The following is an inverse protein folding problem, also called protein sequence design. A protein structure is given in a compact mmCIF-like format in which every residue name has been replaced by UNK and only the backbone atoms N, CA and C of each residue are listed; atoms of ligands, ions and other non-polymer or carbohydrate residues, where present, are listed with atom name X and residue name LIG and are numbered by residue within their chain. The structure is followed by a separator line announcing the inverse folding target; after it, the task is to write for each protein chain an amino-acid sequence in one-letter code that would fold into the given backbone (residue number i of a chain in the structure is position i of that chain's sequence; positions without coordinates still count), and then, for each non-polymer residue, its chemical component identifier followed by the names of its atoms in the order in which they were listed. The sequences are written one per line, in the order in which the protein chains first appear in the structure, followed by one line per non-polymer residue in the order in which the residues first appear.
data_IF_646562045801
#
_entry.id   IF_646562045801
#
_cell.length_a   1.000
_cell.length_b   1.000
_cell.length_c   1.000
_cell.angle_alpha   90.00
_cell.angle_beta   90.00
_cell.angle_gamma   90.00
#
_symmetry.space_group_name_H-M   'P 1'
#
loop_
_entity.id
_entity.type
_entity.pdbx_description
1 polymer ?
#
# COMPACT_ATOMS: atom_id res chain seq x y z
N UNK A 1 -3.61 12.04 -29.80
CA UNK A 1 -2.82 11.77 -28.78
C UNK A 1 -2.23 10.55 -30.22
N UNK A 2 -1.39 9.79 -30.25
CA UNK A 2 -0.49 9.05 -31.09
C UNK A 2 -0.73 7.66 -31.22
N UNK A 3 -1.78 7.33 -31.88
CA UNK A 3 -1.64 5.89 -31.78
C UNK A 3 -0.24 4.69 -31.42
N UNK A 4 0.97 5.15 -32.01
CA UNK A 4 2.06 4.57 -32.06
C UNK A 4 2.64 4.11 -30.69
N UNK A 5 2.23 5.74 -29.85
CA UNK A 5 2.61 5.97 -28.61
C UNK A 5 1.96 4.80 -27.44
N UNK A 6 0.55 4.74 -27.61
CA UNK A 6 -0.01 4.10 -26.93
C UNK A 6 0.55 2.31 -27.16
N UNK A 7 0.46 2.10 -28.60
CA UNK A 7 1.01 0.77 -28.68
C UNK A 7 2.43 0.38 -28.36
N UNK A 8 3.52 1.29 -27.97
CA UNK A 8 4.22 1.02 -27.59
C UNK A 8 4.54 1.09 -26.34
N UNK A 9 3.86 2.10 -25.60
CA UNK A 9 3.32 1.81 -23.95
C UNK A 9 2.89 0.45 -23.81
N UNK A 10 1.80 0.14 -24.25
CA UNK A 10 1.55 -1.11 -23.93
C UNK A 10 2.11 -2.76 -24.64
N UNK A 11 3.25 -2.51 -25.19
CA UNK A 11 3.97 -3.29 -25.68
C UNK A 11 5.30 -3.46 -24.55
N UNK A 12 5.31 -2.15 -23.89
CA UNK A 12 6.59 -1.82 -23.10
C UNK A 12 5.89 -2.51 -21.88
N UNK A 13 4.59 -2.69 -21.27
CA UNK A 13 3.97 -3.17 -20.16
C UNK A 13 4.01 -4.57 -20.48
N UNK A 14 3.73 -5.19 -21.76
CA UNK A 14 3.41 -6.33 -21.50
C UNK A 14 4.95 -7.13 -21.62
N UNK A 15 6.12 -6.28 -21.84
CA UNK A 15 7.35 -6.82 -22.04
C UNK A 15 7.84 -6.37 -20.39
N UNK A 16 6.93 -5.89 -19.50
CA UNK A 16 7.90 -5.64 -18.30
C UNK A 16 8.02 -6.74 -17.46
N UNK A 17 9.10 -7.69 -17.01
CA UNK A 17 9.28 -8.26 -15.91
C UNK A 17 9.39 -8.02 -14.65
N UNK A 18 8.51 -8.75 -13.82
CA UNK A 18 8.60 -8.54 -12.45
C UNK A 18 8.66 -9.96 -11.57
N UNK A 19 9.35 -10.63 -11.80
CA UNK A 19 9.09 -12.27 -11.89
C UNK A 19 9.97 -11.96 -10.49
N UNK A 20 11.50 -11.25 -10.40
CA UNK A 20 12.36 -11.52 -9.69
C UNK A 20 11.77 -10.56 -7.94
N UNK A 21 10.85 -9.96 -8.13
CA UNK A 21 9.91 -8.62 -7.52
C UNK A 21 8.66 -9.65 -6.90
N UNK A 22 7.88 -10.54 -7.79
CA UNK A 22 7.20 -11.41 -7.17
C UNK A 22 7.98 -12.64 -6.29
N UNK A 23 8.59 -13.11 -6.64
CA UNK A 23 9.61 -14.14 -5.83
C UNK A 23 9.65 -13.18 -4.76
N UNK A 24 10.33 -12.29 -4.81
CA UNK A 24 10.76 -11.59 -3.37
C UNK A 24 9.81 -11.06 -2.04
N UNK A 25 8.18 -10.84 -3.06
CA UNK A 25 7.76 -10.57 -2.17
C UNK A 25 6.74 -11.74 -1.03
N UNK A 26 6.17 -13.17 -2.31
CA UNK A 26 5.75 -14.00 -1.53
C UNK A 26 6.83 -14.97 -0.57
N UNK A 27 8.45 -14.28 -0.72
CA UNK A 27 9.70 -14.45 0.31
C UNK A 27 9.05 -13.55 1.42
N UNK A 28 9.13 -12.53 1.63
CA UNK A 28 8.84 -11.72 2.95
C UNK A 28 7.46 -11.63 3.41
N UNK A 29 6.89 -12.25 2.41
CA UNK A 29 5.07 -12.71 2.99
C UNK A 29 5.43 -13.64 3.61
N UNK A 30 5.35 -14.98 3.32
CA UNK A 30 5.86 -16.36 4.11
C UNK A 30 6.50 -16.29 5.67
N UNK A 31 7.92 -14.95 5.47
CA UNK A 31 8.80 -14.16 6.78
C UNK A 31 7.87 -13.92 7.71
N UNK A 32 7.01 -13.15 7.30
CA UNK A 32 5.64 -12.11 8.03
C UNK A 32 5.07 -13.60 8.86
N UNK A 33 4.61 -13.83 8.03
CA UNK A 33 3.47 -14.89 9.11
C UNK A 33 4.22 -16.24 9.56
N UNK A 34 5.37 -16.26 9.62
CA UNK A 34 6.37 -16.70 10.28
C UNK A 34 6.89 -16.53 11.76
N UNK A 35 6.68 -15.26 11.43
CA UNK A 35 7.29 -14.15 12.43
C UNK A 35 5.93 -14.07 13.31
N UNK A 36 4.90 -13.82 12.93
CA UNK A 36 3.22 -13.48 13.14
C UNK A 36 3.09 -14.91 14.39
N UNK A 37 3.35 -15.83 13.11
CA UNK A 37 2.99 -17.45 14.15
C UNK A 37 4.10 -17.57 15.20
N UNK A 38 4.58 -17.24 15.34
CA UNK A 38 6.33 -17.46 16.39
C UNK A 38 6.00 -16.53 17.71
N UNK A 39 5.72 -15.26 17.32
CA UNK A 39 4.86 -14.25 18.19
C UNK A 39 3.48 -14.83 18.86
N UNK A 40 2.72 -15.09 17.85
CA UNK A 40 1.41 -15.66 18.93
C UNK A 40 1.53 -16.89 19.73
N UNK A 41 2.42 -17.78 19.46
CA UNK A 41 2.84 -18.80 20.10
C UNK A 41 3.86 -18.42 21.58
N UNK A 42 4.56 -17.41 21.13
CA UNK A 42 5.33 -17.23 22.72
C UNK A 42 4.01 -15.96 23.25
N UNK A 43 2.80 -15.54 23.19
CA UNK A 43 1.85 -14.71 23.74
C UNK A 43 0.93 -15.78 23.97
N UNK A 44 0.24 -16.58 23.57
CA UNK A 44 0.16 -18.07 24.56
C UNK A 44 0.95 -18.78 25.35
N UNK A 45 2.19 -18.79 25.14
CA UNK A 45 2.72 -19.46 26.39
C UNK A 45 2.93 -18.50 27.62
N UNK A 46 3.09 -17.09 27.32
CA UNK A 46 3.27 -16.15 28.08
C UNK A 46 1.61 -16.32 28.94
N UNK A 47 0.42 -16.74 28.45
CA UNK A 47 -0.83 -16.26 29.06
C UNK A 47 -1.30 -17.57 29.91
N UNK A 48 -0.34 -18.97 29.62
CA UNK A 48 -0.26 -20.12 30.06
C UNK A 48 0.45 -20.28 31.45
N UNK A 49 1.64 -19.55 31.83
CA UNK A 49 2.80 -18.75 32.12
C UNK A 49 1.64 -18.52 33.82
N UNK A 50 1.14 -17.24 33.03
CA UNK A 50 0.39 -16.41 33.92
C UNK A 50 -0.70 -17.20 34.83
N UNK A 51 -1.26 -18.00 34.25
CA UNK A 51 -2.53 -18.88 34.68
C UNK A 51 -1.97 -20.24 35.94
N UNK A 52 -0.61 -20.50 35.50
CA UNK A 52 0.59 -21.54 36.22
C UNK A 52 0.98 -20.41 37.25
N UNK A 53 1.45 -18.93 37.30
CA UNK A 53 1.53 -18.22 38.18
C UNK A 53 0.46 -18.18 39.19
N UNK A 54 -0.59 -17.79 39.14
CA UNK A 54 -1.89 -17.34 39.89
C UNK A 54 -2.50 -18.88 40.61
N UNK A 55 -2.00 -20.12 39.79
CA UNK A 55 -2.62 -21.42 40.47
C UNK A 55 -1.72 -21.93 41.19
N UNK A 56 -0.59 -21.38 41.07
CA UNK A 56 0.84 -22.05 42.32
C UNK A 56 0.70 -21.24 43.64
N UNK A 57 0.46 -23.08 43.97
CA UNK A 57 0.30 -23.31 45.47
C UNK A 57 1.94 -24.39 46.60
N UNK A 58 2.69 -23.88 45.66
CA UNK A 58 4.17 -24.06 45.69
C UNK A 58 4.19 -25.90 45.26
N UNK A 59 5.55 -26.63 45.29
CA UNK A 59 5.85 -28.08 44.82
C UNK A 59 4.78 -29.17 45.35
N UNK A 60 4.07 -29.57 44.24
CA UNK A 60 3.44 -30.60 45.14
C UNK A 60 4.16 -31.73 45.46
N UNK A 61 3.26 -32.00 46.51
CA UNK A 61 3.73 -33.09 47.64
C UNK A 61 4.18 -34.42 47.09
N UNK A 62 3.95 -34.47 45.69
CA UNK A 62 4.61 -35.75 44.88
C UNK A 62 5.72 -35.45 44.57
N UNK A 63 6.18 -34.33 43.80
CA UNK A 63 7.51 -33.65 43.71
C UNK A 63 8.70 -34.00 44.87
N UNK A 64 8.05 -33.28 45.78
CA UNK A 64 8.99 -32.97 47.05
C UNK A 64 9.19 -34.60 46.94
N UNK A 65 8.20 -35.71 47.18
CA UNK A 65 8.40 -36.99 47.34
C UNK A 65 9.56 -37.81 46.51
N UNK A 66 8.92 -37.42 45.17
CA UNK A 66 10.22 -37.88 44.32
C UNK A 66 11.60 -37.34 45.00
N UNK A 67 11.59 -36.36 45.10
CA UNK A 67 13.36 -35.75 45.46
C UNK A 67 14.06 -36.51 46.84
N UNK A 68 12.48 -36.09 47.96
CA UNK A 68 13.47 -37.21 48.83
C UNK A 68 13.32 -38.45 49.01
N UNK A 69 13.18 -39.46 47.61
CA UNK A 69 13.29 -40.80 47.42
C UNK A 69 14.30 -40.61 46.37
N UNK A 70 15.43 -39.58 45.89
CA UNK A 70 16.36 -39.17 45.15
C UNK A 70 17.61 -38.88 46.23
N UNK A 71 17.36 -39.34 47.48
CA UNK A 71 18.17 -38.66 48.79
C UNK A 71 18.60 -37.20 48.72
N UNK A 72 18.07 -36.39 48.12
CA UNK A 72 18.29 -34.90 48.36
C UNK A 72 17.59 -34.58 49.80
N UNK A 73 17.97 -33.54 50.31
CA UNK A 73 17.97 -33.33 51.57
C UNK A 73 16.81 -32.67 51.89
N UNK A 74 15.86 -32.63 52.83
CA UNK A 74 14.46 -32.14 53.34
C UNK A 74 14.40 -30.69 52.61
N UNK A 75 15.21 -30.00 53.51
CA UNK A 75 15.43 -28.46 52.62
C UNK A 75 15.39 -28.43 51.12
N UNK A 76 16.38 -29.06 50.53
CA UNK A 76 16.45 -28.88 49.30
C UNK A 76 15.47 -29.68 48.06
N UNK A 77 14.67 -31.06 48.80
CA UNK A 77 13.34 -31.69 48.19
C UNK A 77 12.52 -30.45 48.16
N UNK A 78 12.51 -29.76 49.39
CA UNK A 78 10.90 -28.69 49.78
C UNK A 78 10.73 -28.05 48.62
N UNK A 79 12.08 -27.68 47.55
CA UNK A 79 12.07 -26.62 46.43
C UNK A 79 12.24 -27.35 44.85
N UNK A 80 12.22 -28.67 44.85
CA UNK A 80 12.10 -29.41 43.72
C UNK A 80 11.21 -29.33 43.26
N UNK A 81 10.53 -27.99 42.18
CA UNK A 81 9.22 -28.26 41.44
C UNK A 81 9.32 -27.26 40.47
N UNK A 82 9.10 -26.39 39.62
CA UNK A 82 8.47 -25.42 38.50
C UNK A 82 8.71 -24.38 39.71
N UNK A 83 9.75 -23.48 40.05
CA UNK A 83 10.06 -22.32 41.21
C UNK A 83 9.39 -20.88 40.31
N UNK A 84 8.90 -20.68 40.96
CA UNK A 84 8.08 -19.38 40.93
C UNK A 84 8.50 -18.32 39.65
N UNK A 85 9.92 -18.29 40.19
CA UNK A 85 11.32 -16.92 39.91
C UNK A 85 11.26 -17.81 38.95
N UNK A 86 11.63 -19.65 38.44
CA UNK A 86 12.05 -19.76 36.84
C UNK A 86 11.27 -19.84 35.93
N UNK A 87 9.58 -19.38 36.30
CA UNK A 87 8.41 -19.00 35.54
C UNK A 87 8.20 -17.33 35.20
N UNK A 88 8.27 -16.70 36.44
CA UNK A 88 8.47 -15.47 36.43
C UNK A 88 9.22 -14.98 35.10
N UNK A 89 10.67 -15.58 34.59
CA UNK A 89 11.89 -15.30 34.02
C UNK A 89 11.67 -16.04 32.94
N UNK A 90 10.75 -17.08 32.59
CA UNK A 90 10.08 -17.50 31.19
C UNK A 90 9.46 -16.59 30.21
N UNK A 91 8.40 -15.81 31.53
CA UNK A 91 7.67 -15.05 30.96
C UNK A 91 8.29 -14.12 30.44
N UNK A 92 8.98 -13.30 31.42
CA UNK A 92 9.70 -12.10 30.85
C UNK A 92 10.56 -11.99 29.70
N UNK A 93 11.16 -13.59 29.61
CA UNK A 93 11.88 -13.72 28.08
C UNK A 93 10.84 -14.13 26.91
N UNK A 94 9.70 -14.39 27.21
CA UNK A 94 8.69 -14.95 25.83
C UNK A 94 8.17 -13.34 25.65
N UNK A 95 7.66 -12.33 26.37
CA UNK A 95 7.40 -11.03 26.30
C UNK A 95 8.17 -10.21 25.84
N UNK A 96 9.62 -10.08 25.83
CA UNK A 96 10.82 -9.70 25.25
C UNK A 96 11.11 -10.43 23.78
N UNK A 97 10.98 -11.43 23.84
CA UNK A 97 11.21 -12.06 22.36
C UNK A 97 10.02 -11.84 21.50
N UNK A 98 8.81 -11.96 22.25
CA UNK A 98 7.05 -11.74 21.33
C UNK A 98 7.30 -10.29 20.32
N UNK A 99 7.89 -9.19 21.56
CA UNK A 99 8.24 -8.25 21.11
C UNK A 99 8.88 -7.76 20.22
N UNK A 100 10.18 -8.70 19.88
CA UNK A 100 11.21 -8.63 19.18
C UNK A 100 10.56 -9.22 17.72
N UNK A 101 9.77 -10.23 17.98
CA UNK A 101 9.38 -10.91 16.76
C UNK A 101 8.38 -10.10 16.00
N UNK A 102 7.79 -9.47 16.71
CA UNK A 102 6.65 -8.04 16.29
C UNK A 102 7.72 -6.69 15.48
N UNK A 103 8.60 -6.34 16.46
CA UNK A 103 9.39 -5.25 15.72
C UNK A 103 9.85 -5.98 13.72
N UNK A 104 10.49 -7.26 14.35
CA UNK A 104 10.99 -7.80 12.85
C UNK A 104 10.02 -8.00 11.66
N UNK A 105 8.64 -8.23 12.48
CA UNK A 105 7.66 -8.48 11.00
C UNK A 105 7.24 -6.78 10.49
N UNK A 106 7.23 -5.89 11.42
CA UNK A 106 7.06 -4.47 10.97
C UNK A 106 8.57 -4.12 10.27
N UNK A 107 9.34 -4.33 10.31
CA UNK A 107 10.77 -4.33 9.44
C UNK A 107 10.29 -5.14 8.13
N UNK A 108 9.76 -6.05 8.07
CA UNK A 108 9.43 -7.10 7.43
C UNK A 108 8.48 -6.33 6.11
N UNK A 109 7.46 -5.78 6.75
CA UNK A 109 6.24 -5.14 6.07
C UNK A 109 6.38 -3.91 5.60
N UNK A 110 7.58 -3.37 5.91
CA UNK A 110 8.41 -1.59 5.58
C UNK A 110 9.36 -2.27 4.34
N UNK A 111 10.41 -3.37 4.09
CA UNK A 111 10.76 -3.99 3.13
C UNK A 111 9.81 -4.52 1.73
N UNK A 112 8.71 -5.11 2.19
CA UNK A 112 7.84 -4.98 1.35
C UNK A 112 6.93 -3.98 0.69
N UNK A 113 6.66 -2.87 1.44
CA UNK A 113 6.00 -1.40 0.86
C UNK A 113 7.14 -1.48 -0.27
N UNK A 114 8.58 -1.23 0.28
CA UNK A 114 9.59 -0.65 -0.84
C UNK A 114 9.88 -1.23 -2.08
N UNK A 115 9.40 -2.72 -1.73
CA UNK A 115 9.52 -3.46 -2.87
C UNK A 115 8.87 -3.41 -4.06
N UNK A 116 7.33 -3.64 -4.11
CA UNK A 116 5.92 -2.61 -4.55
C UNK A 116 6.51 -1.18 -4.68
N UNK A 117 7.07 -0.42 -4.37
CA UNK A 117 7.35 1.09 -4.60
C UNK A 117 7.95 0.76 -6.04
N UNK A 118 9.30 0.31 -5.41
CA UNK A 118 10.46 0.02 -6.57
C UNK A 118 10.00 -0.74 -8.14
N UNK A 119 9.16 -1.50 -7.97
CA UNK A 119 8.45 -2.14 -9.15
C UNK A 119 7.58 -1.08 -9.67
N UNK A 120 6.86 -0.21 -8.75
CA UNK A 120 5.57 0.75 -9.42
C UNK A 120 6.71 2.40 -10.51
N UNK A 121 7.94 2.55 -9.50
CA UNK A 121 9.41 3.13 -10.34
C UNK A 121 9.28 2.66 -11.51
N UNK A 122 9.75 1.05 -12.05
CA UNK A 122 10.07 0.84 -13.55
C UNK A 122 9.17 1.74 -14.03
N UNK A 123 7.47 1.80 -13.66
CA UNK A 123 6.26 2.15 -14.74
C UNK A 123 7.45 3.56 -15.40
N UNK A 124 7.58 4.59 -14.44
CA UNK A 124 7.82 5.85 -14.84
C UNK A 124 8.37 6.06 -16.03
N UNK A 125 9.48 5.57 -16.78
CA UNK A 125 10.04 6.11 -17.92
C UNK A 125 9.09 5.65 -18.74
N UNK A 126 8.10 4.47 -18.95
CA UNK A 126 7.47 3.44 -19.70
C UNK A 126 6.00 4.46 -20.30
N UNK A 127 5.67 5.63 -18.60
CA UNK A 127 4.21 5.93 -19.11
C UNK A 127 4.94 7.54 -18.95
N UNK A 128 6.06 7.98 -18.94
CA UNK A 128 6.05 9.40 -19.55
C UNK A 128 6.00 9.76 -20.45
N UNK A 129 6.29 8.72 -21.91
CA UNK A 129 5.87 9.72 -23.03
C UNK A 129 4.29 9.71 -23.34
N UNK A 130 3.79 8.80 -22.89
CA UNK A 130 2.54 9.10 -23.03
C UNK A 130 1.57 10.05 -21.89
N UNK A 131 2.20 10.50 -20.88
CA UNK A 131 1.92 11.98 -20.12
C UNK A 131 2.48 13.08 -20.90
N UNK A 132 3.19 13.18 -21.53
CA UNK A 132 4.04 13.67 -22.29
C UNK A 132 3.02 14.64 -23.08
N UNK A 133 2.51 13.69 -24.10
CA UNK A 133 1.85 13.70 -25.32
C UNK A 133 0.71 14.22 -24.79
N UNK A 134 -0.27 13.77 -23.88
CA UNK A 134 -1.15 14.01 -23.05
C UNK A 134 -1.32 15.57 -22.10
N UNK A 135 -0.10 16.01 -21.74
CA UNK A 135 -0.04 17.12 -21.38
C UNK A 135 0.31 17.89 -22.55
N UNK A 136 1.25 17.81 -23.35
CA UNK A 136 1.11 18.67 -24.35
C UNK A 136 -0.23 19.17 -25.90
N UNK A 137 -0.78 17.67 -25.55
CA UNK A 137 -2.52 18.35 -26.05
C UNK A 137 -3.41 18.91 -25.06
N UNK A 138 -3.42 18.60 -24.00
CA UNK A 138 -4.13 19.84 -22.88
C UNK A 138 -3.47 21.32 -23.19
N UNK A 139 -2.19 21.11 -23.43
CA UNK A 139 -1.74 23.14 -23.40
C UNK A 139 -2.24 23.34 -24.53
N UNK A 140 -2.23 22.91 -25.93
CA UNK A 140 -2.95 23.18 -27.36
C UNK A 140 -3.94 23.74 -27.42
N UNK A 141 -4.73 22.68 -26.36
CA UNK A 141 -6.51 22.87 -26.00
C UNK A 141 -6.33 24.34 -25.46
N UNK A 142 -5.55 24.39 -24.62
CA UNK A 142 -5.84 25.79 -23.48
C UNK A 142 -5.48 27.04 -24.09
N UNK A 143 -4.61 26.93 -24.95
CA UNK A 143 -4.20 28.32 -26.01
C UNK A 143 -5.55 28.54 -26.44
N UNK A 144 -5.71 27.28 -27.45
CA UNK A 144 -6.91 27.32 -28.93
C UNK A 144 -8.20 28.15 -27.79
N UNK A 145 -8.15 28.31 -26.81
CA UNK A 145 -9.86 27.79 -25.95
C UNK A 145 -9.38 29.96 -25.55
N UNK A 146 -8.17 30.34 -25.33
CA UNK A 146 -7.52 31.60 -24.77
C UNK A 146 -7.89 32.30 -26.05
N UNK A 147 -7.42 31.77 -27.27
CA UNK A 147 -8.08 32.64 -28.46
C UNK A 147 -9.03 32.73 -28.77
N UNK A 148 -10.07 31.75 -28.80
CA UNK A 148 -11.17 31.65 -29.19
C UNK A 148 -12.34 33.12 -27.93
N UNK A 149 -11.63 32.73 -26.44
CA UNK A 149 -12.03 33.78 -26.02
C UNK A 149 -11.54 35.57 -26.35
N UNK A 150 -10.04 35.71 -26.82
CA UNK A 150 -9.50 37.13 -26.86
C UNK A 150 -10.93 37.22 -28.20
N UNK A 151 -10.81 36.79 -29.36
CA UNK A 151 -11.42 36.94 -30.28
C UNK A 151 -13.38 37.31 -30.28
N UNK A 152 -13.89 36.30 -29.40
CA UNK A 152 -15.36 36.72 -28.93
C UNK A 152 -15.38 38.10 -28.00
N UNK A 153 -14.03 38.40 -26.99
CA UNK A 153 -14.14 39.41 -26.53
C UNK A 153 -13.79 40.82 -27.40
N UNK A 154 -12.79 40.68 -28.37
CA UNK A 154 -12.35 41.43 -29.32
C UNK A 154 -14.37 41.91 -30.48
N UNK A 155 -15.04 40.89 -30.94
CA UNK A 155 -16.20 40.64 -31.59
C UNK A 155 -16.90 42.03 -30.23
N UNK A 156 -17.55 41.51 -29.57
CA UNK A 156 -18.44 42.21 -28.36
C UNK A 156 -17.75 43.39 -28.42
N UNK A 157 -16.65 43.80 -28.00
CA UNK A 157 -16.40 45.02 -27.47
C UNK A 157 -16.46 46.17 -29.02
N UNK A 158 -16.68 45.38 -29.96
CA UNK A 158 -16.94 46.25 -30.94
C UNK A 158 -18.08 46.36 -31.88
N UNK A 159 -18.82 45.39 -31.42
CA UNK A 159 -20.28 44.87 -32.26
C UNK A 159 -21.87 44.90 -31.62
N UNK A 160 -21.36 44.81 -29.77
CA UNK A 160 -22.03 44.85 -28.47
C UNK A 160 -23.01 43.16 -28.55
N UNK A 161 -22.43 42.20 -29.64
CA UNK A 161 -22.70 41.14 -29.46
C UNK A 161 -22.00 39.87 -29.29
N UNK A 162 -22.46 39.18 -28.65
CA UNK A 162 -21.65 37.70 -28.27
C UNK A 162 -20.75 37.54 -27.27
N UNK A 163 -21.30 38.90 -26.30
CA UNK A 163 -21.22 38.95 -24.77
C UNK A 163 -20.83 37.69 -23.46
N UNK A 164 -22.36 37.05 -23.89
CA UNK A 164 -22.57 35.95 -23.39
C UNK A 164 -21.45 34.36 -23.78
N UNK A 165 -21.34 34.40 -25.00
CA UNK A 165 -20.63 33.40 -25.59
C UNK A 165 -18.88 33.81 -25.25
N UNK A 166 -18.49 34.80 -24.97
CA UNK A 166 -17.23 35.36 -24.60
C UNK A 166 -17.17 34.78 -23.16
N UNK A 167 -18.39 35.39 -22.13
CA UNK A 167 -18.77 34.96 -20.90
C UNK A 167 -18.80 33.68 -20.40
N UNK A 168 -19.28 32.62 -21.31
CA UNK A 168 -19.25 31.56 -21.12
C UNK A 168 -17.79 30.44 -21.82
N UNK A 169 -17.04 31.48 -22.52
CA UNK A 169 -15.12 30.56 -22.91
C UNK A 169 -15.20 31.31 -22.03
N UNK A 170 -14.87 32.47 -21.07
CA UNK A 170 -14.25 33.20 -19.84
C UNK A 170 -13.94 32.55 -18.86
N UNK A 171 -15.47 31.82 -18.50
CA UNK A 171 -15.67 30.07 -17.26
C UNK A 171 -14.86 29.50 -17.78
N UNK A 172 -14.68 28.76 -18.82
CA UNK A 172 -13.93 27.58 -19.12
C UNK A 172 -12.78 28.10 -18.97
N UNK A 173 -12.16 29.05 -19.75
CA UNK A 173 -10.76 29.01 -19.73
C UNK A 173 -10.33 29.57 -18.12
N UNK A 174 -10.74 30.31 -17.39
CA UNK A 174 -10.53 30.67 -15.58
C UNK A 174 -10.40 28.75 -15.22
N UNK A 175 -11.41 28.01 -15.33
CA UNK A 175 -11.66 26.71 -15.12
C UNK A 175 -10.56 25.77 -15.49
N UNK A 176 -9.82 26.20 -16.66
CA UNK A 176 -8.78 25.37 -17.15
C UNK A 176 -7.47 26.00 -16.37
N UNK A 177 -7.50 27.28 -16.44
CA UNK A 177 -5.68 27.72 -15.56
C UNK A 177 -5.85 27.86 -13.67
N UNK A 178 -7.02 28.23 -13.17
CA UNK A 178 -7.30 28.63 -11.95
C UNK A 178 -7.61 27.52 -11.14
N UNK A 179 -8.25 26.26 -11.21
CA UNK A 179 -8.78 25.27 -10.57
C UNK A 179 -9.12 23.83 -11.59
N UNK A 180 -8.96 22.78 -10.85
CA UNK A 180 -9.05 21.47 -11.64
C UNK A 180 -10.62 21.02 -11.85
N UNK A 181 -11.47 21.85 -11.52
CA UNK A 181 -12.93 21.46 -11.45
C UNK A 181 -13.68 22.29 -12.01
N UNK A 182 -13.84 23.56 -12.67
CA UNK A 182 -14.81 24.30 -13.43
C UNK A 182 -15.37 24.03 -14.52
N UNK A 183 -14.42 23.67 -15.27
CA UNK A 183 -14.94 22.42 -16.68
C UNK A 183 -15.64 21.60 -16.38
N UNK A 184 -15.57 20.68 -15.24
CA UNK A 184 -16.44 19.79 -14.75
C UNK A 184 -17.11 19.42 -13.88
N UNK A 185 -17.65 20.61 -13.40
CA UNK A 185 -19.19 21.08 -12.86
C UNK A 185 -20.64 21.01 -14.16
N UNK A 186 -20.28 21.05 -15.16
CA UNK A 186 -21.20 20.48 -16.27
C UNK A 186 -21.31 19.34 -16.51
N UNK A 187 -20.58 18.05 -16.55
CA UNK A 187 -20.15 16.72 -16.92
C UNK A 187 -20.23 16.24 -14.97
N UNK A 188 -21.28 15.09 -14.35
CA UNK A 188 -20.77 14.54 -13.41
C UNK A 188 -19.53 13.47 -13.60
N UNK A 189 -19.82 13.31 -14.25
CA UNK A 189 -18.33 11.79 -14.79
C UNK A 189 -17.72 12.18 -16.33
N UNK A 190 -16.30 11.79 -16.55
CA UNK A 190 -15.87 11.72 -17.79
C UNK A 190 -15.18 10.33 -17.70
N UNK A 191 -15.15 9.65 -18.87
CA UNK A 191 -14.81 8.25 -19.06
C UNK A 191 -13.61 8.35 -19.58
N UNK A 192 -12.98 7.62 -19.05
CA UNK A 192 -10.79 8.09 -19.70
C UNK A 192 -11.24 6.92 -21.02
N UNK A 193 -10.67 7.28 -22.29
CA UNK A 193 -10.37 7.09 -23.63
C UNK A 193 -10.10 4.99 -23.73
N UNK A 194 -11.06 4.53 -24.39
CA UNK A 194 -11.06 3.26 -24.50
C UNK A 194 -9.71 2.69 -24.71
N UNK A 195 -8.44 3.04 -25.65
CA UNK A 195 -7.53 2.75 -25.91
C UNK A 195 -6.14 2.97 -24.66
N UNK A 196 -6.59 3.99 -23.93
CA UNK A 196 -5.46 4.20 -22.76
C UNK A 196 -6.16 3.01 -21.49
N UNK A 197 -7.04 3.07 -21.35
CA UNK A 197 -7.89 1.57 -20.33
C UNK A 197 -7.41 0.14 -20.86
N UNK A 198 -7.24 0.15 -22.39
CA UNK A 198 -6.27 -1.29 -22.84
C UNK A 198 -5.41 -1.04 -23.06
N UNK A 199 -4.66 0.17 -23.20
CA UNK A 199 -2.98 -0.36 -22.52
C UNK A 199 -2.65 0.09 -20.85
N UNK A 200 -3.82 -0.07 -20.38
CA UNK A 200 -3.57 -0.44 -18.75
C UNK A 200 -3.54 -1.50 -18.48
N UNK A 201 -4.55 -2.06 -19.07
CA UNK A 201 -5.23 -3.38 -18.34
C UNK A 201 -3.71 -4.47 -19.47
N UNK A 202 -2.80 -3.97 -20.00
CA UNK A 202 -1.66 -4.81 -20.70
C UNK A 202 -0.66 -4.78 -18.94
N UNK A 203 -1.24 -4.50 -18.21
CA UNK A 203 -0.53 -4.69 -16.60
C UNK A 203 -0.92 -5.48 -15.91
N UNK A 204 -2.30 -5.87 -16.08
CA UNK A 204 -2.99 -6.62 -15.77
C UNK A 204 -2.50 -8.17 -15.58
N UNK A 205 -2.24 -9.01 -14.38
CA UNK A 205 -1.03 -10.37 -14.41
C UNK A 205 0.60 -10.28 -14.14
N UNK A 206 0.63 -9.26 -13.50
CA UNK A 206 1.98 -8.63 -13.20
C UNK A 206 2.18 -9.17 -11.67
N UNK A 207 1.33 -9.53 -11.13
CA UNK A 207 1.46 -10.02 -9.54
C UNK A 207 1.30 -9.18 -8.74
N UNK A 208 2.21 -9.73 -7.40
CA UNK A 208 2.08 -9.02 -6.18
C UNK A 208 2.85 -7.78 -6.11
N UNK A 209 3.45 -7.82 -7.19
CA UNK A 209 4.74 -6.56 -6.87
C UNK A 209 3.58 -5.31 -7.97
N UNK A 210 2.84 -5.57 -8.54
CA UNK A 210 2.13 -4.45 -9.17
C UNK A 210 0.38 -4.47 -8.94
N UNK A 211 -0.18 -4.47 -7.77
CA UNK A 211 -1.34 -4.78 -7.75
C UNK A 211 -2.17 -3.56 -8.35
N UNK A 212 -3.08 -3.78 -9.72
CA UNK A 212 -3.64 -2.59 -10.31
C UNK A 212 -4.90 -2.54 -9.64
N UNK A 213 -5.23 -0.94 -9.99
CA UNK A 213 -7.04 -1.11 -9.61
C UNK A 213 -7.14 0.31 -10.64
N UNK A 214 -7.15 -0.19 -12.40
CA UNK A 214 -8.02 0.27 -13.24
C UNK A 214 -9.11 1.45 -12.86
N UNK A 215 -9.14 2.79 -13.16
CA UNK A 215 -9.76 3.42 -12.59
C UNK A 215 -10.27 3.99 -14.77
N UNK A 216 -11.57 3.56 -14.11
CA UNK A 216 -12.12 4.13 -16.08
C UNK A 216 -12.90 5.39 -16.02
N UNK A 217 -13.02 5.80 -14.92
CA UNK A 217 -14.10 7.23 -14.78
C UNK A 217 -13.40 7.73 -14.20
N UNK A 218 -13.53 9.22 -14.29
CA UNK A 218 -13.17 10.54 -12.88
C UNK A 218 -14.54 11.03 -12.69
N UNK A 219 -14.62 11.79 -11.44
CA UNK A 219 -16.09 11.72 -10.64
C UNK A 219 -15.26 13.01 -9.77
N UNK A 220 -16.41 14.25 -9.65
CA UNK A 220 -15.88 14.98 -9.15
C UNK A 220 -16.51 15.11 -7.77
N UNK A 221 -17.50 13.80 -7.75
CA UNK A 221 -18.02 13.32 -5.89
C UNK A 221 -17.54 13.87 -4.51
#
# INVERSE_FOLDING_TARGET
MNDATIEATTNAFAALDLSAENVRIAQIEANIDQLLTAEKAARERCTAIVREIADFRGPSGAAVADALLANHAPSDAAVLGPDLDSLEKENAALLAGAHSLGRRAQAARSELVEVKRGAKKKLQPIVQPLVDELTEEATAMAERLLEIFASLSAISGTTDNGWREARAVGLMVKGAVDDFGLLLRLRGSVEAPVEIVTALRALDGKGAALPISIRTHFSTQ
#
